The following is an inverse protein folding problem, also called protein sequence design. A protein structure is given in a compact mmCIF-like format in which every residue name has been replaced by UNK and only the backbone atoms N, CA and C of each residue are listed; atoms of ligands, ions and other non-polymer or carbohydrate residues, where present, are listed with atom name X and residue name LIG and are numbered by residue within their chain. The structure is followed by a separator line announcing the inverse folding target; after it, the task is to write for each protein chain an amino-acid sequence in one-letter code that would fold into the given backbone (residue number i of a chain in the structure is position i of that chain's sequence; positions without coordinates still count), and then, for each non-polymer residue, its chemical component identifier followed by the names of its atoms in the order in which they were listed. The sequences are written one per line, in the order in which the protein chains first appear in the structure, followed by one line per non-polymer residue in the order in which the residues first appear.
data_IF_470811615717
#
_entry.id   IF_470811615717
#
_cell.length_a   1.000
_cell.length_b   1.000
_cell.length_c   1.000
_cell.angle_alpha   90.00
_cell.angle_beta   90.00
_cell.angle_gamma   90.00
#
_symmetry.space_group_name_H-M   'P 1'
#
loop_
_entity.id
_entity.type
_entity.pdbx_description
1 polymer ?
#
# COMPACT_ATOMS: atom_id res chain seq x y z
N UNK A 1 -12.78 20.25 12.59
CA UNK A 1 -12.88 19.07 12.77
C UNK A 1 -12.04 18.31 12.57
N UNK A 2 -11.86 17.33 14.20
CA UNK A 2 -11.00 16.49 14.67
C UNK A 2 -10.80 15.49 13.24
N UNK A 3 -9.57 15.06 12.97
CA UNK A 3 -8.97 14.13 12.14
C UNK A 3 -9.39 12.70 13.47
N UNK A 4 -10.29 11.58 12.43
CA UNK A 4 -10.14 10.53 12.15
C UNK A 4 -9.50 10.00 13.10
N UNK A 5 -9.66 9.35 14.06
CA UNK A 5 -8.30 7.85 14.58
C UNK A 5 -8.24 7.13 12.91
N UNK A 6 -7.16 6.34 12.99
CA UNK A 6 -7.12 5.27 11.92
C UNK A 6 -7.22 3.57 12.51
N UNK A 7 -8.22 3.54 11.63
CA UNK A 7 -9.45 2.12 12.45
C UNK A 7 -9.04 1.18 11.11
N UNK A 8 -7.53 -0.05 11.73
CA UNK A 8 -7.21 -0.55 10.47
C UNK A 8 -8.40 -1.86 10.37
N UNK A 9 -8.92 -1.99 11.47
CA UNK A 9 -9.64 -3.37 11.80
C UNK A 9 -11.42 -2.95 10.91
N UNK A 10 -11.88 -1.87 11.20
CA UNK A 10 -12.84 -1.33 10.79
C UNK A 10 -13.00 -0.94 9.24
N UNK A 11 -11.36 -0.67 8.69
CA UNK A 11 -11.25 -0.74 7.33
C UNK A 11 -11.07 -1.42 6.56
N UNK A 12 -10.45 -2.66 6.95
CA UNK A 12 -9.55 -3.38 6.18
C UNK A 12 -10.22 -4.83 7.07
N UNK A 13 -11.20 -5.00 6.62
CA UNK A 13 -12.54 -6.77 7.14
C UNK A 13 -12.65 -7.27 5.97
N UNK A 14 -13.66 -8.20 6.23
CA UNK A 14 -14.29 -8.91 5.05
C UNK A 14 -15.04 -8.04 4.16
N UNK A 15 -15.86 -6.78 4.57
CA UNK A 15 -16.47 -6.41 3.15
C UNK A 15 -15.79 -5.66 2.54
N UNK A 16 -14.10 -5.69 2.96
CA UNK A 16 -12.86 -4.96 2.11
C UNK A 16 -12.61 -6.38 1.12
N UNK A 17 -12.69 -7.29 1.62
CA UNK A 17 -11.97 -8.49 0.65
C UNK A 17 -13.43 -8.74 -0.21
N UNK A 18 -14.69 -8.33 -0.05
CA UNK A 18 -15.46 -9.23 -0.97
C UNK A 18 -16.28 -8.31 -1.97
N UNK A 19 -15.60 -7.23 -1.72
CA UNK A 19 -15.21 -5.58 -2.98
C UNK A 19 -13.95 -5.91 -3.56
N UNK A 20 -12.91 -6.05 -3.01
CA UNK A 20 -11.77 -5.80 -3.70
C UNK A 20 -11.13 -7.18 -4.59
N UNK A 21 -11.75 -8.22 -4.39
CA UNK A 21 -11.84 -9.04 -4.98
C UNK A 21 -11.92 -8.98 -6.58
N UNK A 22 -13.10 -8.14 -7.13
CA UNK A 22 -13.11 -8.04 -8.53
C UNK A 22 -12.53 -6.98 -8.77
N UNK A 23 -12.08 -5.77 -7.88
CA UNK A 23 -11.30 -4.67 -8.42
C UNK A 23 -9.81 -4.94 -8.56
N UNK A 24 -9.43 -6.35 -7.72
CA UNK A 24 -7.69 -6.54 -8.11
C UNK A 24 -7.73 -8.23 -8.49
N UNK A 25 -8.56 -8.41 -9.61
CA UNK A 25 -8.17 -9.70 -10.51
C UNK A 25 -6.73 -10.08 -10.78
N UNK A 26 -6.67 -11.51 -10.63
CA UNK A 26 -4.71 -11.99 -11.27
C UNK A 26 -4.67 -11.16 -12.06
N UNK A 27 -4.95 -11.02 -13.40
CA UNK A 27 -4.12 -9.96 -14.55
C UNK A 27 -4.04 -8.70 -14.34
N UNK A 28 -4.44 -8.32 -12.46
CA UNK A 28 -3.74 -6.62 -12.21
C UNK A 28 -2.69 -7.22 -11.17
N UNK A 29 -2.85 -8.28 -10.40
CA UNK A 29 -1.94 -8.51 -9.54
C UNK A 29 -0.44 -8.90 -10.25
N UNK A 30 -0.33 -9.96 -11.40
CA UNK A 30 0.29 -10.06 -12.37
C UNK A 30 1.38 -8.88 -12.64
N UNK A 31 0.37 -7.89 -13.45
CA UNK A 31 0.96 -6.76 -13.67
C UNK A 31 2.03 -5.84 -12.58
N UNK A 32 0.96 -5.72 -11.80
CA UNK A 32 1.80 -4.81 -10.98
C UNK A 32 3.33 -5.51 -10.37
N UNK A 33 3.00 -7.16 -10.49
CA UNK A 33 4.31 -7.73 -9.67
C UNK A 33 5.12 -7.93 -10.51
N UNK A 34 4.71 -7.68 -11.91
CA UNK A 34 5.80 -7.78 -13.13
C UNK A 34 6.66 -5.89 -12.94
N UNK A 35 5.95 -4.97 -12.56
CA UNK A 35 6.01 -4.04 -12.41
C UNK A 35 7.20 -3.90 -11.72
N UNK A 36 6.74 -4.13 -10.17
CA UNK A 36 7.44 -4.38 -9.26
C UNK A 36 9.13 -5.00 -9.11
N UNK A 37 8.74 -6.20 -9.96
CA UNK A 37 10.11 -7.03 -10.52
C UNK A 37 10.89 -6.37 -11.16
N UNK A 38 10.43 -5.45 -11.92
CA UNK A 38 11.58 -4.37 -13.00
C UNK A 38 11.90 -3.11 -12.13
N UNK A 39 11.77 -2.68 -11.72
CA UNK A 39 11.70 -1.21 -10.68
C UNK A 39 12.89 -1.48 -9.90
N UNK A 40 12.53 -2.52 -9.02
CA UNK A 40 13.16 -3.06 -7.60
C UNK A 40 14.33 -3.74 -8.19
N UNK A 41 14.49 -4.42 -9.48
CA UNK A 41 15.16 -5.32 -10.24
C UNK A 41 15.61 -7.09 -9.32
N UNK A 42 14.31 -7.46 -9.52
CA UNK A 42 14.08 -8.52 -8.32
C UNK A 42 14.85 -9.55 -8.98
N UNK A 43 15.31 -10.81 -8.31
CA UNK A 43 16.01 -11.52 -8.61
C UNK A 43 15.44 -12.93 -7.37
N UNK A 44 15.48 -14.30 -8.36
CA UNK A 44 15.05 -15.32 -7.40
C UNK A 44 16.75 -15.50 -6.21
N UNK A 45 15.77 -15.78 -4.50
CA UNK A 45 16.74 -15.84 -3.59
C UNK A 45 16.67 -14.76 -2.90
N UNK A 46 16.11 -13.79 -3.71
CA UNK A 46 16.15 -12.23 -2.35
C UNK A 46 15.54 -12.00 -1.27
N UNK A 47 15.76 -11.81 -0.51
CA UNK A 47 14.88 -11.42 0.69
C UNK A 47 14.08 -9.98 0.50
N UNK A 48 12.70 -10.34 0.30
CA UNK A 48 11.59 -9.27 0.12
C UNK A 48 10.94 -9.01 1.26
N UNK A 49 10.60 -7.96 1.91
CA UNK A 49 9.89 -7.79 2.66
C UNK A 49 8.80 -6.56 1.82
N UNK A 50 6.83 -7.39 2.02
CA UNK A 50 5.90 -7.13 1.66
C UNK A 50 5.68 -6.24 2.98
N UNK A 51 5.48 -4.68 3.02
CA UNK A 51 4.91 -4.18 3.66
C UNK A 51 3.45 -3.59 3.44
N UNK A 52 3.10 -3.65 4.90
CA UNK A 52 1.11 -3.94 4.85
C UNK A 52 0.69 -4.85 3.16
N UNK A 53 1.02 -5.98 3.27
CA UNK A 53 0.51 -7.21 2.82
C UNK A 53 -0.85 -7.56 2.09
N UNK A 54 -2.04 -6.96 3.31
CA UNK A 54 -3.06 -7.38 3.12
C UNK A 54 -2.93 -9.04 2.91
N UNK A 55 -4.08 -9.08 1.89
CA UNK A 55 -4.42 -10.61 1.90
C UNK A 55 -3.29 -11.39 0.69
N UNK A 56 -2.20 -10.38 0.63
CA UNK A 56 -0.38 -11.45 0.07
C UNK A 56 -0.91 -11.72 -1.67
N UNK A 57 -1.67 -10.46 -2.08
CA UNK A 57 -1.62 -10.61 -3.35
C UNK A 57 -0.14 -10.77 -4.29
N UNK A 58 0.70 -9.56 -3.87
CA UNK A 58 1.88 -9.17 -4.31
C UNK A 58 3.20 -10.38 -3.75
N UNK A 59 2.90 -10.78 -2.30
CA UNK A 59 3.50 -11.60 -1.31
C UNK A 59 3.60 -12.70 -2.18
N UNK A 60 2.80 -13.75 -2.21
CA UNK A 60 2.79 -14.74 -3.10
C UNK A 60 2.77 -14.88 -4.51
N UNK A 61 3.10 -13.93 -5.06
CA UNK A 61 3.23 -13.73 -6.75
C UNK A 61 4.82 -13.72 -6.35
N UNK A 62 5.42 -13.04 -5.94
CA UNK A 62 7.08 -12.27 -5.79
C UNK A 62 7.78 -13.95 -5.03
N UNK A 63 6.96 -14.46 -4.22
CA UNK A 63 7.27 -15.98 -3.57
C UNK A 63 7.43 -17.06 -5.05
N UNK A 64 6.31 -16.93 -5.46
CA UNK A 64 6.43 -18.08 -6.80
C UNK A 64 7.43 -17.74 -7.40
N UNK A 65 7.92 -16.57 -8.34
CA UNK A 65 8.83 -16.41 -8.53
C UNK A 65 10.71 -16.75 -8.25
N UNK A 66 10.50 -17.11 -6.48
CA UNK A 66 11.28 -17.73 -6.03
C UNK A 66 12.14 -16.84 -5.06
N UNK A 67 11.48 -15.27 -5.10
CA UNK A 67 12.18 -14.65 -4.04
C UNK A 67 12.09 -15.19 -2.60
N UNK A 68 12.19 -14.62 -1.70
CA UNK A 68 12.10 -15.15 0.06
C UNK A 68 11.45 -13.90 0.84
N UNK A 69 9.71 -14.19 0.36
CA UNK A 69 9.59 -13.02 0.96
C UNK A 69 8.44 -13.46 2.15
N UNK A 70 8.61 -12.44 3.03
CA UNK A 70 8.54 -11.88 4.19
C UNK A 70 7.13 -11.06 4.34
N UNK A 71 5.80 -11.30 4.52
CA UNK A 71 5.19 -10.50 4.62
C UNK A 71 4.56 -10.21 6.24
N UNK A 72 4.52 -8.45 5.85
CA UNK A 72 4.07 -7.80 7.36
C UNK A 72 2.77 -7.21 6.84
N UNK A 73 1.42 -7.35 8.23
CA UNK A 73 0.60 -6.74 7.91
C UNK A 73 -0.06 -6.61 9.54
N UNK A 74 -0.91 -5.46 9.77
CA UNK A 74 -2.01 -5.30 11.04
C UNK A 74 -3.20 -6.04 11.48
N UNK A 75 -3.43 -6.79 10.07
CA UNK A 75 -4.83 -7.09 10.14
C UNK A 75 -4.76 -9.05 9.74
N UNK A 76 -5.09 -9.67 11.43
CA UNK A 76 -4.72 -10.86 11.24
C UNK A 76 -5.66 -11.89 10.33
N UNK A 77 -7.40 -11.40 9.79
CA UNK A 77 -7.83 -11.66 8.98
C UNK A 77 -7.44 -11.55 7.31
N UNK A 78 -6.76 -10.42 7.34
CA UNK A 78 -5.74 -11.16 5.89
C UNK A 78 -4.90 -11.43 5.97
N UNK A 79 -3.73 -11.96 7.02
CA UNK A 79 -2.79 -12.55 7.46
C UNK A 79 -3.40 -14.63 6.64
N UNK A 80 -4.62 -14.60 7.37
CA UNK A 80 -5.20 -16.06 7.49
C UNK A 80 -5.71 -16.26 5.98
N UNK A 81 -6.10 -14.95 5.32
CA UNK A 81 -6.27 -15.50 3.50
C UNK A 81 -5.02 -15.22 3.12
N UNK A 82 -3.67 -14.63 3.37
CA UNK A 82 -2.77 -14.86 2.70
C UNK A 82 -2.07 -15.86 2.83
N UNK A 83 -1.83 -16.52 3.66
CA UNK A 83 -1.31 -18.18 4.12
C UNK A 83 -2.43 -18.92 3.56
N UNK A 84 -3.61 -19.13 3.48
CA UNK A 84 -4.67 -20.04 2.80
C UNK A 84 -4.23 -19.71 1.11
N UNK A 85 -3.74 -18.78 0.65
CA UNK A 85 -3.87 -18.54 -0.72
C UNK A 85 -2.36 -19.21 -1.37
N UNK A 86 -1.30 -18.72 -0.16
CA UNK A 86 -0.09 -19.46 -0.43
C UNK A 86 0.34 -20.82 -0.28
N UNK A 87 -0.79 -21.36 0.37
CA UNK A 87 -0.20 -22.80 0.51
C UNK A 87 -1.73 -23.25 -0.97
N UNK A 88 -2.43 -23.21 -1.65
CA UNK A 88 -2.70 -23.59 -2.77
C UNK A 88 -2.17 -23.51 -3.90
N UNK A 89 -1.30 -21.99 -3.48
CA UNK A 89 -0.17 -21.93 -4.81
C UNK A 89 1.34 -22.89 -4.57
N UNK A 90 0.81 -23.38 -3.49
CA UNK A 90 2.63 -24.22 -3.23
C UNK A 90 3.51 -23.46 -2.86
N UNK A 91 3.74 -22.33 -2.23
CA UNK A 91 4.32 -20.91 -2.39
C UNK A 91 4.67 -20.64 -0.82
N UNK A 92 6.37 -20.81 -0.28
CA UNK A 92 6.32 -20.17 1.16
C UNK A 92 6.60 -18.94 1.23
N UNK A 93 5.86 -18.35 2.30
CA UNK A 93 5.96 -16.31 2.46
C UNK A 93 5.11 -16.57 3.88
N UNK A 94 6.58 -16.18 4.87
CA UNK A 94 6.72 -15.92 6.21
C UNK A 94 5.65 -14.67 6.49
N UNK A 95 4.94 -14.74 6.77
CA UNK A 95 3.52 -14.15 7.27
C UNK A 95 3.44 -13.11 8.66
N UNK A 96 3.34 -12.44 9.09
CA UNK A 96 4.06 -11.79 10.40
C UNK A 96 2.94 -10.49 10.53
N UNK A 97 2.12 -10.65 11.83
CA UNK A 97 1.41 -9.88 12.36
C UNK A 97 2.06 -8.54 13.17
N UNK A 98 1.51 -7.52 12.92
CA UNK A 98 2.85 -6.62 12.75
C UNK A 98 2.02 -5.02 12.77
N UNK A 99 2.83 -3.90 13.23
CA UNK A 99 3.07 -2.84 12.86
C UNK A 99 4.26 -2.11 11.94
N UNK A 100 3.75 -1.51 10.49
CA UNK A 100 4.85 -0.58 9.69
C UNK A 100 5.77 0.25 10.51
N UNK A 101 5.16 0.76 11.97
CA UNK A 101 5.82 1.97 12.69
C UNK A 101 7.31 1.42 13.55
N UNK A 102 7.21 -0.03 13.59
CA UNK A 102 7.77 -1.09 14.57
C UNK A 102 8.12 -2.27 14.04
N UNK A 103 9.17 -1.70 13.12
CA UNK A 103 9.70 -3.65 12.45
C UNK A 103 10.40 -4.32 13.00
N UNK A 104 10.48 -5.55 13.16
CA UNK A 104 11.15 -6.59 14.67
C UNK A 104 12.38 -7.00 13.82
N UNK A 105 12.91 -6.35 12.69
CA UNK A 105 14.28 -6.40 11.72
C UNK A 105 15.44 -5.34 11.99
N UNK A 106 16.55 -6.01 11.46
CA UNK A 106 17.29 -5.06 11.30
C UNK A 106 18.59 -5.04 9.93
N UNK A 107 18.90 -4.42 9.18
CA UNK A 107 19.34 -5.07 7.89
C UNK A 107 19.34 -6.33 7.43
N UNK A 108 17.76 -6.86 7.17
CA UNK A 108 17.74 -8.32 6.61
C UNK A 108 17.27 -8.06 5.45
N UNK A 109 16.69 -7.26 4.90
CA UNK A 109 15.82 -7.32 3.46
C UNK A 109 16.68 -6.66 2.47
N UNK A 110 16.72 -7.22 0.97
CA UNK A 110 17.69 -6.40 0.40
C UNK A 110 16.58 -5.95 -0.71
N UNK A 111 15.16 -6.04 -0.49
CA UNK A 111 14.24 -4.86 -1.34
C UNK A 111 12.91 -4.63 -0.31
N UNK A 112 12.09 -3.74 -0.31
CA UNK A 112 11.00 -3.45 0.07
C UNK A 112 9.66 -3.22 -0.71
N UNK A 113 8.65 -3.32 -0.53
CA UNK A 113 7.51 -3.06 -1.29
C UNK A 113 6.45 -2.80 -0.44
N UNK A 114 5.98 -1.48 -0.88
CA UNK A 114 4.91 -0.68 -0.32
C UNK A 114 3.85 -0.81 -0.67
N UNK A 115 2.61 -0.92 -1.46
CA UNK A 115 1.84 -1.35 -2.63
C UNK A 115 0.07 -0.92 -2.22
N UNK A 116 -0.33 -0.42 -2.85
CA UNK A 116 -1.49 -0.15 -3.25
C UNK A 116 -2.13 0.81 -2.17
N UNK A 117 -1.25 1.77 -2.03
CA UNK A 117 -1.16 2.79 -1.06
C UNK A 117 -1.55 2.63 0.12
N UNK A 118 -0.81 1.88 0.65
CA UNK A 118 -0.63 1.11 2.04
C UNK A 118 0.06 2.12 3.08
N UNK A 119 0.60 3.44 2.34
CA UNK A 119 1.35 4.38 3.12
C UNK A 119 0.60 5.78 3.09
N UNK A 120 0.26 6.57 4.39
CA UNK A 120 -0.50 7.66 4.49
C UNK A 120 -1.21 7.65 5.33
N UNK A 121 -1.82 6.46 5.94
CA UNK A 121 -2.92 6.53 7.18
C UNK A 121 -2.84 6.74 8.23
N UNK A 122 -0.92 7.20 8.61
CA UNK A 122 -0.54 8.09 10.37
C UNK A 122 -0.38 9.39 9.82
N UNK A 123 -0.12 10.13 11.07
CA UNK A 123 0.33 11.46 11.29
C UNK A 123 1.20 11.23 10.51
N UNK A 124 2.08 12.73 10.41
CA UNK A 124 3.59 12.87 9.66
C UNK A 124 4.51 12.50 10.16
N UNK A 125 4.69 12.61 11.86
CA UNK A 125 5.50 12.01 12.51
C UNK A 125 5.41 10.34 12.60
N UNK A 126 4.54 9.65 12.90
CA UNK A 126 4.89 8.50 12.28
C UNK A 126 4.96 8.15 10.75
N UNK A 127 4.22 8.65 10.29
CA UNK A 127 4.40 8.51 8.60
C UNK A 127 5.94 8.54 8.37
N UNK A 128 6.91 9.40 9.10
CA UNK A 128 8.50 9.53 8.82
C UNK A 128 9.05 8.24 9.89
N UNK A 129 7.93 7.65 10.82
CA UNK A 129 8.47 6.84 11.45
C UNK A 129 8.48 5.52 10.73
N UNK A 130 7.79 5.18 10.00
CA UNK A 130 7.32 4.17 8.65
C UNK A 130 8.95 4.22 7.86
N UNK A 131 8.85 5.72 7.60
CA UNK A 131 9.89 5.46 6.01
C UNK A 131 11.41 5.17 6.99
N UNK A 132 11.78 5.54 8.49
CA UNK A 132 12.89 5.60 9.28
C UNK A 132 13.36 3.76 8.80
N UNK A 133 11.85 3.22 9.62
CA UNK A 133 12.18 2.14 9.57
C UNK A 133 12.23 0.94 8.47
N UNK A 134 11.26 1.62 7.89
CA UNK A 134 12.12 1.31 6.44
C UNK A 134 13.46 1.45 6.02
N UNK A 135 14.30 2.09 6.18
CA UNK A 135 15.42 2.28 5.58
C UNK A 135 16.25 1.52 6.93
N UNK A 136 15.83 1.28 7.89
CA UNK A 136 16.79 0.30 8.93
C UNK A 136 16.71 -1.46 9.05
N UNK A 137 15.49 -1.46 8.28
CA UNK A 137 15.57 -3.04 7.97
C UNK A 137 16.01 -3.55 6.84
N UNK A 138 16.04 -2.61 5.54
CA UNK A 138 17.31 -2.55 4.07
C UNK A 138 18.48 -2.87 4.57
N UNK A 139 19.09 -3.47 3.87
CA UNK A 139 20.52 -3.89 3.69
C UNK A 139 21.47 -2.29 3.39
N UNK A 140 22.34 -2.14 3.57
CA UNK A 140 23.35 -1.01 2.57
C UNK A 140 22.76 -1.59 1.33
N UNK A 141 22.48 -0.66 0.28
CA UNK A 141 22.18 -0.68 -1.07
C UNK A 141 21.09 -1.32 -1.69
N UNK A 142 20.44 -1.75 -0.23
CA UNK A 142 18.56 -2.20 -0.79
C UNK A 142 17.68 -1.22 -1.35
N UNK A 143 16.72 -1.46 -2.22
CA UNK A 143 15.44 -0.80 -2.21
C UNK A 143 14.41 -0.43 -1.78
N UNK A 144 13.64 0.23 -1.90
CA UNK A 144 12.20 0.41 -1.72
C UNK A 144 11.39 0.79 -2.77
N UNK A 145 10.16 0.13 -2.72
CA UNK A 145 8.95 0.67 -3.76
C UNK A 145 7.88 1.19 -2.92
N UNK A 146 7.08 2.36 -3.30
CA UNK A 146 5.71 2.90 -3.01
C UNK A 146 5.20 2.96 -3.83
N UNK A 147 3.76 2.43 -3.81
CA UNK A 147 2.89 2.74 -4.92
C UNK A 147 1.86 3.55 -4.38
N UNK A 148 1.29 4.84 -4.15
CA UNK A 148 0.39 5.59 -4.08
C UNK A 148 -0.44 6.34 -4.58
N UNK A 149 -1.32 7.19 -4.39
CA UNK A 149 -2.66 8.21 -4.45
C UNK A 149 -1.71 8.90 -5.44
N UNK A 150 -1.75 9.50 -6.85
CA UNK A 150 -1.21 10.37 -6.83
C UNK A 150 -2.14 11.99 -6.86
N UNK A 151 -1.15 12.84 -5.41
CA UNK A 151 -2.21 13.81 -5.09
C UNK A 151 -2.29 14.90 -6.13
N UNK A 152 -1.57 15.11 -7.32
CA UNK A 152 -1.66 15.53 -8.06
C UNK A 152 -2.98 15.92 -9.20
N UNK A 153 -2.87 14.15 -9.32
CA UNK A 153 -4.07 13.63 -10.38
C UNK A 153 -5.49 13.64 -9.14
N UNK A 154 -5.65 13.79 -7.92
CA UNK A 154 -6.52 13.44 -7.33
C UNK A 154 -7.54 14.96 -7.09
N UNK A 155 -6.41 15.83 -6.78
CA UNK A 155 -6.95 17.05 -6.60
C UNK A 155 -6.95 17.75 -8.31
N UNK A 156 -6.74 17.79 -9.05
CA UNK A 156 -7.94 17.84 -10.64
C UNK A 156 -8.73 17.22 -10.98
N UNK A 157 -8.82 15.83 -10.69
CA UNK A 157 -10.16 15.05 -10.89
C UNK A 157 -10.92 14.56 -9.34
N UNK A 158 -11.26 15.48 -8.80
CA UNK A 158 -11.44 15.47 -6.81
C UNK A 158 -12.86 15.36 -7.48
N UNK A 159 -13.35 14.68 -6.63
CA UNK A 159 -15.16 13.96 -6.65
C UNK A 159 -15.39 13.62 -5.33
N UNK A 160 -16.02 14.49 -4.53
CA UNK A 160 -16.31 14.62 -3.05
C UNK A 160 -17.24 13.46 -2.70
N UNK A 161 -18.20 12.63 -3.33
CA UNK A 161 -18.75 11.59 -4.00
C UNK A 161 -18.53 10.67 -4.61
N UNK A 162 -18.34 9.36 -4.59
CA UNK A 162 -18.10 8.40 -5.53
C UNK A 162 -18.71 7.16 -4.92
N UNK A 163 -19.18 6.29 -5.60
CA UNK A 163 -19.19 4.95 -5.99
C UNK A 163 -17.54 4.13 -5.59
N UNK A 164 -17.62 3.80 -5.01
CA UNK A 164 -16.13 3.38 -4.87
C UNK A 164 -15.71 2.20 -5.58
N UNK A 165 -16.91 1.16 -4.76
CA UNK A 165 -17.08 -0.20 -5.50
C UNK A 165 -18.47 -0.67 -5.71
N UNK A 166 -18.93 -1.10 -6.22
CA UNK A 166 -20.38 -2.05 -6.50
C UNK A 166 -20.11 -3.72 -6.99
N UNK A 167 -20.75 -4.57 -6.26
CA UNK A 167 -20.68 -5.75 -6.84
C UNK A 167 -21.88 -6.36 -6.04
N UNK A 168 -23.05 -7.49 -7.00
CA UNK A 168 -23.93 -7.75 -6.37
C UNK A 168 -25.29 -6.88 -6.21
N UNK A 169 -25.25 -5.49 -6.24
CA UNK A 169 -26.16 -4.86 -5.56
C UNK A 169 -25.67 -4.09 -4.42
N UNK A 170 -24.84 -4.64 -3.76
CA UNK A 170 -24.08 -3.83 -2.64
C UNK A 170 -22.91 -2.84 -2.79
N UNK A 171 -22.92 -1.91 -2.31
CA UNK A 171 -21.75 -0.73 -2.53
C UNK A 171 -20.78 -0.01 -1.82
N UNK A 172 -19.72 0.56 -1.93
CA UNK A 172 -19.13 1.32 -1.42
C UNK A 172 -19.12 2.97 -1.28
N UNK A 173 -19.67 3.58 -0.78
CA UNK A 173 -19.68 5.18 -1.57
C UNK A 173 -18.33 5.74 -0.19
N UNK A 174 -17.67 6.43 -1.01
CA UNK A 174 -17.08 6.98 -0.32
C UNK A 174 -17.12 8.79 -0.80
N UNK A 175 -17.16 9.26 0.50
CA UNK A 175 -17.97 10.49 0.94
C UNK A 175 -16.42 11.35 1.21
N UNK A 176 -15.41 12.03 0.12
CA UNK A 176 -14.29 12.83 0.73
C UNK A 176 -14.31 14.65 0.25
N UNK A 177 -13.47 14.81 1.72
CA UNK A 177 -13.11 16.22 1.72
C UNK A 177 -11.61 16.48 1.28
N UNK A 178 -11.12 17.29 0.93
CA UNK A 178 -9.76 17.29 1.21
C UNK A 178 -9.30 18.49 2.03
N UNK A 179 -8.40 18.48 2.90
CA UNK A 179 -8.15 19.01 3.27
C UNK A 179 -6.59 20.21 2.82
N UNK A 180 -6.43 21.33 2.33
CA UNK A 180 -5.16 21.49 1.58
C UNK A 180 -4.05 22.19 2.81
N UNK A 181 -4.41 22.11 3.74
CA UNK A 181 -3.82 22.58 5.14
C UNK A 181 -2.46 21.94 5.94
N UNK A 182 -2.97 20.19 5.35
CA UNK A 182 -2.39 19.14 5.98
C UNK A 182 -2.34 18.39 4.77
N UNK A 183 -2.92 18.32 3.56
CA UNK A 183 -2.61 17.79 2.50
C UNK A 183 -3.37 16.33 2.63
N UNK A 184 -4.30 15.96 3.65
CA UNK A 184 -5.31 15.23 3.64
C UNK A 184 -6.33 14.78 2.95
N UNK A 185 -6.66 13.61 2.48
CA UNK A 185 -8.35 13.65 1.81
C UNK A 185 -9.03 12.74 3.42
N UNK A 186 -9.86 13.48 3.98
CA UNK A 186 -10.81 12.90 4.79
C UNK A 186 -12.10 12.43 4.15
N UNK A 187 -11.96 10.92 4.29
CA UNK A 187 -13.13 10.50 4.00
C UNK A 187 -14.35 9.64 4.86
N UNK A 188 -15.23 9.76 4.87
CA UNK A 188 -16.59 8.94 5.18
C UNK A 188 -16.97 7.43 4.77
N UNK A 189 -16.05 6.49 4.50
CA UNK A 189 -16.76 5.23 3.73
C UNK A 189 -18.17 4.74 4.44
N UNK A 190 -19.33 4.34 3.48
CA UNK A 190 -20.31 4.12 3.75
C UNK A 190 -20.51 2.26 3.16
N UNK A 191 -20.27 1.81 3.45
CA UNK A 191 -20.32 -0.01 2.92
C UNK A 191 -22.18 -0.31 3.03
N UNK A 192 -22.43 -0.59 2.33
CA UNK A 192 -24.34 -1.33 2.31
C UNK A 192 -24.07 -2.50 1.69
N UNK A 193 -23.47 -3.60 2.34
CA UNK A 193 -23.96 -4.88 2.27
C UNK A 193 -24.85 -5.99 3.16
N UNK A 194 -25.45 -6.48 2.19
CA UNK A 194 -26.61 -7.49 2.73
C UNK A 194 -28.04 -7.09 3.84
N UNK A 195 -28.33 -6.32 3.16
CA UNK A 195 -29.00 -4.77 3.70
C UNK A 195 -28.73 -4.08 5.35
N UNK A 196 -27.42 -4.00 5.44
CA UNK A 196 -26.27 -3.26 6.36
C UNK A 196 -25.71 -2.25 6.07
N UNK A 197 -26.10 -1.13 6.55
CA UNK A 197 -25.34 0.16 6.65
C UNK A 197 -23.72 0.85 7.63
N UNK A 198 -22.79 0.25 6.85
CA UNK A 198 -21.76 0.72 7.83
C UNK A 198 -21.07 2.40 7.79
N UNK A 199 -21.00 2.69 8.85
CA UNK A 199 -20.20 3.94 8.32
C UNK A 199 -18.74 4.34 9.24
N UNK A 200 -17.40 4.31 8.23
CA UNK A 200 -16.22 4.29 8.66
C UNK A 200 -15.22 5.52 8.27
N UNK A 201 -15.11 6.44 9.15
CA UNK A 201 -14.26 7.80 9.09
C UNK A 201 -13.17 7.25 8.80
N UNK A 202 -12.09 7.39 8.04
CA UNK A 202 -10.79 7.31 7.55
C UNK A 202 -10.14 8.95 7.23
N UNK A 203 -8.82 8.71 7.55
CA UNK A 203 -8.12 9.38 6.52
C UNK A 203 -6.69 9.42 5.60
N UNK A 204 -6.31 9.90 4.46
CA UNK A 204 -5.12 9.42 3.92
C UNK A 204 -4.45 10.64 3.69
N UNK A 205 -2.97 10.82 4.16
CA UNK A 205 -2.27 11.70 3.95
C UNK A 205 -1.71 11.99 1.94
N UNK A 206 -1.98 12.58 1.61
CA UNK A 206 -1.41 12.66 0.44
C UNK A 206 -0.52 13.53 -0.16
N UNK A 207 0.69 12.60 -0.61
CA UNK A 207 1.95 13.32 -0.63
C UNK A 207 2.00 13.84 -2.37
N UNK A 208 2.87 14.98 -2.64
CA UNK A 208 3.24 15.12 -4.16
C UNK A 208 4.75 14.83 -3.97
N UNK A 209 5.53 14.35 -5.28
CA UNK A 209 6.48 13.68 -5.02
C UNK A 209 7.41 14.38 -4.48
N UNK A 210 7.72 15.97 -5.12
CA UNK A 210 9.02 16.24 -4.22
C UNK A 210 8.33 16.24 -2.71
N UNK A 211 7.61 16.42 -1.70
CA UNK A 211 7.60 16.41 -0.87
C UNK A 211 7.77 14.50 -0.18
N UNK A 212 7.54 13.46 -0.52
CA UNK A 212 7.76 12.26 -0.57
C UNK A 212 9.18 12.31 -0.30
N UNK A 213 9.83 12.90 -1.42
CA UNK A 213 11.56 12.48 -1.77
C UNK A 213 12.39 13.16 -0.94
N UNK A 214 11.73 14.63 -0.19
CA UNK A 214 12.27 15.26 0.63
C UNK A 214 12.33 14.50 2.69
N UNK A 215 11.52 13.86 2.16
CA UNK A 215 11.31 12.98 3.81
C UNK A 215 11.44 11.87 3.33
N UNK A 216 11.71 10.87 2.54
CA UNK A 216 12.53 10.17 1.96
C UNK A 216 14.75 10.23 2.32
N UNK A 217 14.94 11.49 1.46
CA UNK A 217 16.10 12.11 2.07
C UNK A 217 16.62 11.78 3.18
N UNK A 218 15.59 12.31 4.48
CA UNK A 218 15.77 12.83 5.68
C UNK A 218 15.83 11.87 6.25
N UNK A 219 15.58 10.50 5.62
CA UNK A 219 15.16 9.03 6.13
C UNK A 219 16.46 8.26 6.14
N UNK A 220 17.52 8.72 5.10
CA UNK A 220 18.69 8.11 4.56
C UNK A 220 18.52 7.56 3.46
N UNK A 221 17.57 7.72 2.81
CA UNK A 221 17.48 7.46 1.07
C UNK A 221 18.47 8.34 0.25
N UNK A 222 18.38 7.72 -1.05
CA UNK A 222 19.37 8.37 -2.07
C UNK A 222 18.67 7.97 -3.85
N UNK A 223 19.22 7.86 -4.51
CA UNK A 223 18.63 7.43 -5.71
C UNK A 223 16.86 7.46 -6.04
N UNK A 224 16.49 8.43 -5.64
CA UNK A 224 14.83 8.61 -5.70
C UNK A 224 13.88 8.95 -7.16
N UNK A 225 13.63 8.26 -7.06
CA UNK A 225 12.89 8.05 -8.59
C UNK A 225 11.14 8.06 -8.54
N UNK A 226 10.66 8.82 -9.70
CA UNK A 226 9.26 8.62 -9.63
C UNK A 226 8.60 7.85 -10.53
N UNK A 227 7.66 7.08 -10.99
CA UNK A 227 6.87 6.84 -12.26
C UNK A 227 5.45 6.63 -12.29
N UNK A 228 5.05 7.02 -13.17
CA UNK A 228 3.33 6.16 -13.08
C UNK A 228 2.78 5.00 -12.73
N UNK A 229 2.00 4.40 -12.93
CA UNK A 229 1.70 2.71 -12.70
C UNK A 229 1.87 1.99 -13.87
N UNK A 230 2.07 2.50 -15.27
CA UNK A 230 2.74 1.58 -16.43
C UNK A 230 4.51 2.38 -16.44
N UNK A 231 5.22 2.48 -15.76
CA UNK A 231 6.34 3.22 -15.55
C UNK A 231 6.55 4.14 -16.59
N UNK A 232 5.75 4.88 -16.77
CA UNK A 232 6.22 5.97 -17.90
C UNK A 232 6.81 7.31 -16.89
N UNK A 233 7.17 8.21 -16.86
CA UNK A 233 7.64 9.27 -16.36
C UNK A 233 6.37 9.85 -15.84
N UNK A 234 6.32 10.36 -14.40
CA UNK A 234 5.42 10.68 -13.73
C UNK A 234 4.42 12.02 -14.36
N UNK A 235 3.32 11.82 -14.36
CA UNK A 235 2.41 13.25 -14.76
C UNK A 235 1.18 13.57 -13.35
N UNK A 236 0.65 14.52 -14.06
CA UNK A 236 -0.73 15.20 -13.36
C UNK A 236 -1.93 14.08 -14.17
N UNK A 237 -1.62 13.17 -14.74
CA UNK A 237 -2.67 12.71 -15.98
C UNK A 237 -2.58 11.20 -15.01
N UNK A 238 -1.80 10.63 -14.50
CA UNK A 238 -1.44 9.43 -14.01
C UNK A 238 -2.16 9.09 -12.34
N UNK A 239 -2.83 8.54 -12.69
CA UNK A 239 -3.70 8.35 -11.13
C UNK A 239 -2.71 7.81 -9.96
N UNK A 240 -2.18 7.19 -10.24
CA UNK A 240 -0.77 6.33 -9.24
C UNK A 240 0.37 7.03 -9.86
N UNK A 241 1.47 7.56 -8.10
CA UNK A 241 2.42 7.60 -8.31
C UNK A 241 3.68 6.46 -7.76
N UNK A 242 4.16 5.91 -8.55
CA UNK A 242 5.08 4.95 -8.12
C UNK A 242 6.69 5.65 -7.48
N UNK A 243 7.28 5.01 -6.53
CA UNK A 243 8.40 6.25 -6.17
C UNK A 243 9.30 4.65 -5.65
N UNK A 244 10.61 4.94 -6.21
CA UNK A 244 11.86 3.87 -6.08
C UNK A 244 12.82 5.03 -5.06
N UNK A 245 13.28 4.46 -3.99
CA UNK A 245 14.08 4.46 -3.54
C UNK A 245 15.52 3.77 -3.05
N UNK A 246 16.87 4.00 -3.05
CA UNK A 246 18.02 3.66 -2.91
C UNK A 246 18.09 4.06 -0.84
N UNK A 247 18.13 2.57 -0.32
CA UNK A 247 19.48 3.09 1.09
C UNK A 247 20.85 3.55 0.98
#
# INVERSE_FOLDING_TARGET
MDKPPFDAEALFDEDYLYFYEELLPDAKSDAETELIWRLLQLEPGMQVLDLACGHGRIANRLAARGCQVTGLDSTPLFLDHAGRDAAELGVAVDYVEGDMRALPWTQRFDRVVNWFSAFGYFDDPDNRRVLTEIARVLRPGGHVAFELMNRDWLVREFQPDRVAAERDGDLIIDRTRLDPMTSRALTERIVLRAGRVRRIPFFMRLFTFTELRDWLLAAGFASIEAYSEDATPLSMTNRRMVVTAQR
#
